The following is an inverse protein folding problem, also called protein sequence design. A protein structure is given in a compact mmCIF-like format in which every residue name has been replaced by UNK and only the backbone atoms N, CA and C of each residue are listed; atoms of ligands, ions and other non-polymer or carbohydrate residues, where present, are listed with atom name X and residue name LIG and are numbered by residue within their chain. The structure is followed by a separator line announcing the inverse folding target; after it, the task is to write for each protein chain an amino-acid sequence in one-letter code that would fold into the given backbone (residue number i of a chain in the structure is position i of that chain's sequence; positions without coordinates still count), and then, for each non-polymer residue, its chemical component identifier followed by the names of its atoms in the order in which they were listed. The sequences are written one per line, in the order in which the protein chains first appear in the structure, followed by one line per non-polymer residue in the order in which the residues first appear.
data_IF_922660369887
#
_entry.id   IF_922660369887
#
_cell.length_a   1.000
_cell.length_b   1.000
_cell.length_c   1.000
_cell.angle_alpha   90.00
_cell.angle_beta   90.00
_cell.angle_gamma   90.00
#
_symmetry.space_group_name_H-M   'P 1'
#
loop_
_entity.id
_entity.type
_entity.pdbx_description
1 polymer ?
#
# COMPACT_ATOMS: atom_id res chain seq x y z
N UNK A 1 1.56 -8.46 1.98
CA UNK A 1 0.47 -8.75 2.46
C UNK A 1 -0.84 -9.51 2.65
N UNK A 2 -0.34 -11.03 3.05
CA UNK A 2 -0.57 -12.45 3.09
C UNK A 2 -2.27 -11.47 3.68
N UNK A 3 -3.85 -12.09 3.42
CA UNK A 3 -5.02 -11.55 3.95
C UNK A 3 -5.13 -12.08 4.94
N UNK A 4 -5.09 -11.88 6.34
CA UNK A 4 -5.45 -12.64 7.60
C UNK A 4 -6.35 -13.50 7.61
N UNK A 5 -6.95 -13.98 6.84
CA UNK A 5 -8.44 -14.61 7.11
C UNK A 5 -7.90 -16.25 7.19
N UNK A 6 -6.88 -16.71 6.62
CA UNK A 6 -6.23 -17.85 6.33
C UNK A 6 -5.87 -18.65 8.03
N UNK A 7 -5.88 -17.41 8.83
CA UNK A 7 -5.66 -17.57 10.33
C UNK A 7 -7.10 -17.12 11.03
N UNK A 8 -7.75 -17.01 11.04
CA UNK A 8 -9.11 -16.37 11.74
C UNK A 8 -9.62 -17.24 13.23
N UNK A 9 -9.45 -17.41 13.87
CA UNK A 9 -9.97 -17.87 15.30
C UNK A 9 -11.59 -18.37 14.79
N UNK A 10 -12.35 -19.39 15.68
CA UNK A 10 -13.71 -19.33 15.01
C UNK A 10 -14.58 -18.21 15.45
N UNK A 11 -14.37 -17.58 16.53
CA UNK A 11 -14.72 -16.66 16.87
C UNK A 11 -15.15 -15.33 16.23
N UNK A 12 -13.44 -15.13 15.97
CA UNK A 12 -13.52 -14.00 14.55
C UNK A 12 -14.02 -14.28 13.40
N UNK A 13 -14.39 -15.40 12.93
CA UNK A 13 -15.07 -16.02 11.54
C UNK A 13 -16.23 -15.72 11.99
N UNK A 14 -16.88 -15.67 12.83
CA UNK A 14 -18.32 -15.61 13.41
C UNK A 14 -18.83 -14.17 13.03
N UNK A 15 -17.86 -13.33 13.99
CA UNK A 15 -17.97 -11.96 13.67
C UNK A 15 -17.83 -11.17 12.81
N UNK A 16 -16.72 -12.24 11.94
CA UNK A 16 -16.69 -11.30 10.23
C UNK A 16 -18.07 -11.46 9.20
N UNK A 17 -18.52 -12.83 9.60
CA UNK A 17 -19.39 -13.27 8.70
C UNK A 17 -20.93 -12.53 9.40
N UNK A 18 -21.72 -11.96 10.06
CA UNK A 18 -22.15 -11.50 10.98
C UNK A 18 -21.94 -10.00 10.13
N UNK A 19 -21.09 -9.13 10.75
CA UNK A 19 -20.60 -8.04 9.78
C UNK A 19 -20.87 -8.08 8.15
N UNK A 20 -20.17 -8.58 7.59
CA UNK A 20 -20.29 -9.52 5.97
C UNK A 20 -22.10 -9.65 5.93
N UNK A 21 -22.85 -10.46 7.07
CA UNK A 21 -24.22 -10.27 6.14
C UNK A 21 -24.68 -9.04 6.32
N UNK A 22 -24.29 -7.82 7.66
CA UNK A 22 -25.04 -6.44 8.00
C UNK A 22 -24.32 -5.39 7.14
N UNK A 23 -23.89 -5.37 6.36
CA UNK A 23 -22.78 -4.36 5.70
C UNK A 23 -22.64 -4.71 4.58
N UNK A 24 -23.39 -4.83 3.84
CA UNK A 24 -22.88 -5.44 2.34
C UNK A 24 -21.57 -4.22 1.26
N UNK A 25 -21.77 -2.80 1.80
CA UNK A 25 -20.68 -1.87 0.97
C UNK A 25 -19.74 -2.12 1.78
N UNK A 26 -19.33 -2.64 2.48
CA UNK A 26 -17.78 -3.19 3.48
C UNK A 26 -17.17 -4.63 2.72
N UNK A 27 -18.16 -5.47 2.00
CA UNK A 27 -17.82 -6.57 1.35
C UNK A 27 -17.55 -6.10 -0.02
N UNK A 28 -18.25 -5.33 -0.39
CA UNK A 28 -17.65 -4.67 -2.24
C UNK A 28 -16.54 -4.18 -1.82
N UNK A 29 -16.33 -3.24 -0.91
CA UNK A 29 -14.84 -2.25 -0.78
C UNK A 29 -13.93 -3.43 -0.49
N UNK A 30 -14.02 -4.67 0.40
CA UNK A 30 -13.53 -5.14 0.28
C UNK A 30 -12.43 -5.96 -1.06
N UNK A 31 -13.80 -6.48 -1.75
CA UNK A 31 -13.46 -6.91 -2.99
C UNK A 31 -12.58 -6.44 -4.25
N UNK A 32 -13.21 -4.90 -3.91
CA UNK A 32 -12.27 -3.90 -4.94
C UNK A 32 -10.80 -3.81 -4.29
N UNK A 33 -10.53 -3.66 -3.14
CA UNK A 33 -9.03 -3.76 -2.63
C UNK A 33 -8.50 -4.79 -2.95
N UNK A 34 -9.07 -6.19 -2.75
CA UNK A 34 -8.52 -7.60 -3.41
C UNK A 34 -8.41 -7.20 -4.80
N UNK A 35 -9.07 -6.49 -5.57
CA UNK A 35 -8.56 -6.66 -7.17
C UNK A 35 -7.79 -5.83 -7.80
N UNK A 36 -7.23 -4.54 -6.91
CA UNK A 36 -6.18 -3.92 -6.62
C UNK A 36 -5.07 -4.55 -6.91
N UNK A 37 -4.44 -5.19 -5.42
CA UNK A 37 -3.36 -6.35 -4.73
C UNK A 37 -3.43 -7.24 -6.04
N UNK A 38 -4.78 -8.15 -6.63
CA UNK A 38 -4.22 -8.93 -7.39
C UNK A 38 -3.75 -8.89 -8.30
N UNK A 39 -4.52 -7.46 -9.30
CA UNK A 39 -3.80 -6.47 -10.15
C UNK A 39 -2.44 -6.27 -9.94
N UNK A 40 -1.98 -5.76 -8.98
CA UNK A 40 -0.65 -5.16 -8.83
C UNK A 40 0.36 -6.36 -8.83
N UNK A 41 0.08 -7.46 -8.33
CA UNK A 41 0.67 -9.00 -8.46
C UNK A 41 0.69 -9.38 -9.44
N UNK A 42 -0.39 -9.47 -10.51
CA UNK A 42 -0.33 -10.20 -11.59
C UNK A 42 0.50 -9.23 -12.73
N UNK A 43 0.49 -8.14 -12.19
CA UNK A 43 1.56 -6.58 -13.59
C UNK A 43 0.01 -6.58 -14.29
N UNK A 44 -1.45 -6.91 -14.32
CA UNK A 44 -2.29 -6.17 -15.35
C UNK A 44 -2.16 -4.96 -15.53
N UNK A 45 -2.01 -4.57 -16.26
CA UNK A 45 -2.36 -2.91 -16.64
C UNK A 45 -3.42 -2.99 -17.02
N UNK A 46 -3.96 -3.80 -17.56
CA UNK A 46 -5.41 -3.42 -18.61
C UNK A 46 -6.58 -3.48 -17.35
N UNK A 47 -6.14 -3.90 -16.07
CA UNK A 47 -7.77 -3.88 -15.54
C UNK A 47 -7.78 -3.03 -15.01
N UNK A 48 -6.75 -1.99 -14.81
CA UNK A 48 -6.52 -0.70 -13.82
C UNK A 48 -7.66 0.20 -14.56
N UNK A 49 -8.59 0.18 -15.58
CA UNK A 49 -9.49 0.93 -15.77
C UNK A 49 -10.79 0.86 -15.23
N UNK A 50 -10.83 -0.63 -15.60
CA UNK A 50 -12.11 -1.27 -15.05
C UNK A 50 -12.32 -1.26 -13.79
N UNK A 51 -11.12 -1.09 -13.04
CA UNK A 51 -11.03 -1.22 -11.39
C UNK A 51 -11.07 0.23 -11.07
N UNK A 52 -10.96 1.46 -11.54
CA UNK A 52 -11.18 2.91 -11.13
C UNK A 52 -12.48 2.62 -11.31
N UNK A 53 -12.87 2.55 -12.40
CA UNK A 53 -14.36 2.49 -12.55
C UNK A 53 -15.42 2.02 -11.41
N UNK A 54 -15.13 0.97 -10.86
CA UNK A 54 -15.69 0.51 -9.68
C UNK A 54 -15.38 0.96 -8.39
N UNK A 55 -14.01 1.53 -8.36
CA UNK A 55 -14.10 1.68 -6.95
C UNK A 55 -14.54 3.20 -6.63
N UNK A 56 -14.66 4.03 -7.52
CA UNK A 56 -14.96 5.50 -7.78
C UNK A 56 -16.32 5.73 -7.07
N UNK A 57 -17.31 4.53 -7.26
CA UNK A 57 -18.28 4.73 -6.88
C UNK A 57 -18.94 3.90 -5.08
N UNK A 58 -17.52 3.47 -4.98
CA UNK A 58 -17.47 2.56 -4.18
C UNK A 58 -17.11 3.06 -2.28
N UNK A 59 -17.13 2.99 -1.17
CA UNK A 59 -16.35 3.20 -0.16
C UNK A 59 -14.81 3.80 -0.12
N UNK A 60 -14.37 3.12 -1.41
CA UNK A 60 -13.13 3.53 -1.50
C UNK A 60 -12.75 4.78 -2.36
N UNK A 61 -13.80 5.15 -3.14
CA UNK A 61 -13.47 6.21 -3.97
C UNK A 61 -12.21 7.24 -3.76
N UNK A 62 -12.09 7.76 -2.27
CA UNK A 62 -10.86 8.49 -2.12
C UNK A 62 -9.78 7.67 -2.06
N UNK A 63 -9.29 6.31 -2.28
CA UNK A 63 -8.53 5.53 -2.83
C UNK A 63 -7.72 5.45 -4.02
N UNK A 64 -9.10 5.40 -5.18
CA UNK A 64 -9.25 5.56 -6.12
C UNK A 64 -8.96 6.55 -6.71
N UNK A 65 -9.63 8.04 -5.88
CA UNK A 65 -8.90 9.60 -6.94
C UNK A 65 -6.76 9.58 -6.15
N UNK A 66 -6.89 9.21 -5.48
CA UNK A 66 -5.33 9.18 -4.69
C UNK A 66 -4.14 8.32 -6.17
N UNK A 67 -5.15 7.28 -6.52
CA UNK A 67 -4.59 6.15 -7.47
C UNK A 67 -4.60 6.61 -9.29
N UNK A 68 -5.67 7.88 -9.20
CA UNK A 68 -5.74 8.19 -10.24
C UNK A 68 -4.71 9.56 -10.70
N UNK A 69 -4.80 10.21 -9.74
CA UNK A 69 -4.16 11.25 -9.38
C UNK A 69 -2.35 10.87 -9.74
N UNK A 70 -2.35 9.91 -9.15
CA UNK A 70 -0.78 9.40 -9.47
C UNK A 70 -0.92 8.11 -10.64
N UNK A 71 -1.81 8.42 -11.35
CA UNK A 71 -2.09 7.13 -12.61
C UNK A 71 -0.99 6.71 -13.43
N UNK A 72 -0.13 7.62 -13.86
CA UNK A 72 2.03 7.47 -14.35
C UNK A 72 2.45 6.50 -13.78
N UNK A 73 2.73 7.05 -12.03
CA UNK A 73 3.55 6.17 -11.03
C UNK A 73 2.77 4.72 -10.59
N UNK A 74 1.35 4.40 -10.86
CA UNK A 74 0.89 3.58 -10.30
C UNK A 74 0.69 2.79 -12.09
N UNK A 75 0.70 2.78 -12.88
CA UNK A 75 1.08 2.58 -14.15
C UNK A 75 2.26 1.46 -14.41
N UNK A 76 3.37 2.74 -13.97
CA UNK A 76 4.58 1.92 -14.03
C UNK A 76 5.10 0.90 -13.44
N UNK A 77 4.51 0.92 -11.82
CA UNK A 77 4.26 0.42 -10.42
C UNK A 77 3.95 -1.05 -10.99
N UNK A 78 2.83 -1.43 -12.09
CA UNK A 78 2.16 -2.58 -12.73
C UNK A 78 3.00 -2.66 -14.09
N UNK A 79 3.34 -2.34 -14.59
CA UNK A 79 4.05 -2.88 -15.83
C UNK A 79 5.92 -2.61 -15.39
N UNK A 80 6.32 -2.13 -15.09
CA UNK A 80 8.00 -2.29 -14.54
C UNK A 80 8.18 -3.55 -13.72
N UNK A 81 9.64 -3.86 -13.84
CA UNK A 81 10.01 -4.87 -12.76
C UNK A 81 10.84 -3.77 -11.51
N UNK A 82 11.00 -2.61 -12.00
CA UNK A 82 11.45 -2.20 -10.71
C UNK A 82 10.99 -1.31 -9.53
N UNK A 83 11.02 -1.62 -8.21
CA UNK A 83 10.39 -1.31 -6.88
C UNK A 83 11.12 -0.51 -6.09
N UNK A 84 10.63 0.54 -5.98
CA UNK A 84 10.62 1.89 -4.50
C UNK A 84 11.59 1.73 -3.53
N UNK A 85 11.37 0.29 -3.16
CA UNK A 85 11.26 -0.29 -2.33
C UNK A 85 13.14 -0.21 -1.64
N UNK A 86 13.69 -0.14 -2.31
CA UNK A 86 15.28 0.32 -1.73
C UNK A 86 15.71 1.86 -1.26
N UNK A 87 14.79 2.45 -2.50
CA UNK A 87 14.87 3.72 -2.19
C UNK A 87 14.25 4.20 -1.20
N UNK A 88 12.91 3.66 -0.55
CA UNK A 88 11.97 4.07 0.96
C UNK A 88 12.72 3.23 1.61
N UNK A 89 13.38 2.00 1.82
CA UNK A 89 14.57 1.82 2.35
C UNK A 89 15.60 3.00 3.09
N UNK A 90 15.81 3.14 2.04
CA UNK A 90 17.23 3.79 2.49
C UNK A 90 16.75 5.43 2.81
N UNK A 91 15.88 6.13 2.08
CA UNK A 91 15.24 6.96 3.09
C UNK A 91 14.81 6.78 4.40
N UNK A 92 13.88 5.66 4.76
CA UNK A 92 13.75 5.13 6.27
C UNK A 92 14.87 5.13 7.32
N UNK A 93 16.05 4.84 7.20
CA UNK A 93 17.31 4.48 7.51
C UNK A 93 17.65 6.36 7.52
N UNK A 94 18.12 6.93 6.93
CA UNK A 94 18.02 8.15 6.79
C UNK A 94 17.28 8.92 8.14
N UNK A 95 16.17 8.80 7.88
CA UNK A 95 14.82 9.44 8.31
C UNK A 95 15.30 9.29 10.01
N UNK A 96 15.36 7.87 10.25
CA UNK A 96 15.95 7.06 11.66
C UNK A 96 16.61 7.73 12.16
N UNK A 97 18.15 8.08 11.49
CA UNK A 97 19.22 8.31 12.07
C UNK A 97 18.96 9.85 12.70
N UNK A 98 18.51 10.86 11.07
CA UNK A 98 17.97 12.22 11.76
C UNK A 98 17.26 12.20 13.44
N UNK A 99 16.28 11.43 13.38
CA UNK A 99 15.59 11.79 14.56
C UNK A 99 15.83 11.24 15.69
N UNK A 100 16.96 10.54 15.52
CA UNK A 100 18.35 9.74 17.08
C UNK A 100 18.76 11.57 17.09
N UNK A 101 19.28 12.17 16.15
CA UNK A 101 19.76 13.36 16.41
C UNK A 101 18.53 14.86 16.58
N UNK A 102 17.69 14.14 17.19
CA UNK A 102 16.50 15.49 17.39
C UNK A 102 16.55 16.03 16.63
N UNK A 103 16.92 15.58 15.21
CA UNK A 103 16.49 16.50 13.95
C UNK A 103 17.41 17.38 13.31
N UNK A 104 18.34 17.74 14.46
CA UNK A 104 19.82 18.22 14.49
C UNK A 104 20.86 17.97 13.48
N UNK A 105 20.95 16.85 12.85
CA UNK A 105 21.84 16.15 11.70
C UNK A 105 22.04 17.51 10.83
N UNK A 106 22.82 18.14 10.38
CA UNK A 106 23.25 18.51 9.05
C UNK A 106 23.82 17.08 8.83
N UNK A 107 23.99 17.66 6.98
CA UNK A 107 24.45 16.86 6.00
C UNK A 107 25.58 15.67 6.00
N UNK A 108 26.60 16.87 6.68
CA UNK A 108 27.90 16.42 7.63
C UNK A 108 27.46 15.01 8.41
N UNK A 109 26.73 15.43 9.32
CA UNK A 109 26.63 14.92 10.72
C UNK A 109 25.53 13.53 9.96
N UNK A 110 24.99 13.33 9.12
CA UNK A 110 24.60 12.33 8.47
C UNK A 110 24.82 11.55 7.97
N UNK A 111 25.86 11.99 7.09
CA UNK A 111 26.77 11.61 5.94
C UNK A 111 27.95 10.49 7.39
N UNK A 112 28.35 11.06 8.27
CA UNK A 112 29.17 10.51 9.23
C UNK A 112 28.73 9.19 9.54
N UNK A 113 27.55 9.63 10.16
CA UNK A 113 26.87 8.55 10.40
C UNK A 113 26.17 7.37 9.49
N UNK A 114 26.09 7.44 8.27
CA UNK A 114 25.15 6.66 7.31
C UNK A 114 26.27 6.07 6.39
N UNK A 115 27.36 6.72 5.78
CA UNK A 115 28.49 6.27 5.59
C UNK A 115 29.99 5.64 6.13
N UNK A 116 29.95 7.06 6.91
CA UNK A 116 31.48 6.61 7.55
C UNK A 116 31.19 5.07 8.83
N UNK A 117 30.49 4.58 9.03
CA UNK A 117 30.56 3.55 9.72
C UNK A 117 30.50 2.21 8.52
N UNK A 118 31.99 2.57 8.51
CA UNK A 118 32.35 0.91 7.99
C UNK A 118 33.54 0.33 9.15
#
# INVERSE_FOLDING_TARGET
MTIGRDSLSRSETVTVAAIEGGVPLLVEAREIIAGFQAMIRKKTLADLEPWLERARSSLVASFAKGVLKDRSAVSAAISLPWSNGQTEGQITRLKLVKRQMYGRGKLDLLQARVIGAG
#
